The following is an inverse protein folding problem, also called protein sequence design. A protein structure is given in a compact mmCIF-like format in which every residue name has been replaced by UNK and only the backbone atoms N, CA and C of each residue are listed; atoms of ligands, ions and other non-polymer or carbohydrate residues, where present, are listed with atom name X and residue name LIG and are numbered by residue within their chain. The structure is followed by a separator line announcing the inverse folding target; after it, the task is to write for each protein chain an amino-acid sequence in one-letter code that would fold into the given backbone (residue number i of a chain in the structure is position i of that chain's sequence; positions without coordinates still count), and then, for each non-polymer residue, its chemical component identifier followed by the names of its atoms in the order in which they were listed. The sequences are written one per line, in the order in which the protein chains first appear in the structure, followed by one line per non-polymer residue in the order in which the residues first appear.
data_IF_107877906686
#
_entry.id   IF_107877906686
#
_cell.length_a   1.000
_cell.length_b   1.000
_cell.length_c   1.000
_cell.angle_alpha   90.00
_cell.angle_beta   90.00
_cell.angle_gamma   90.00
#
_symmetry.space_group_name_H-M   'P 1'
#
loop_
_entity.id
_entity.type
_entity.pdbx_description
1 polymer ?
#
# COMPACT_ATOMS: atom_id res chain seq x y z
N UNK A 1 -10.82 16.93 10.48
CA UNK A 1 -10.65 16.88 9.24
C UNK A 1 -10.18 15.47 9.19
N UNK A 2 -10.97 14.79 8.10
CA UNK A 2 -10.13 13.22 7.92
C UNK A 2 -9.37 12.91 6.81
N UNK A 3 -8.05 12.93 7.07
CA UNK A 3 -7.02 12.22 5.98
C UNK A 3 -6.84 10.97 5.88
N UNK A 4 -6.72 10.45 4.56
CA UNK A 4 -6.31 9.04 4.39
C UNK A 4 -5.30 8.99 3.63
N UNK A 5 -4.14 8.73 4.15
CA UNK A 5 -2.65 8.57 3.82
C UNK A 5 -2.12 7.56 3.00
N UNK A 6 -1.62 7.33 2.19
CA UNK A 6 -1.45 6.29 1.72
C UNK A 6 0.23 5.99 1.80
N UNK A 7 0.67 4.94 2.42
CA UNK A 7 2.21 4.46 2.46
C UNK A 7 2.31 3.14 1.13
N UNK A 8 2.73 3.38 0.06
CA UNK A 8 3.05 2.26 -0.53
C UNK A 8 4.16 1.88 -0.96
N UNK A 9 4.51 1.31 -2.17
CA UNK A 9 5.87 1.07 -2.95
C UNK A 9 6.26 -0.34 -2.93
N UNK A 10 7.70 -0.35 -2.96
CA UNK A 10 8.26 -1.42 -3.34
C UNK A 10 8.16 -2.48 -2.08
N UNK A 11 7.85 -3.85 -2.89
CA UNK A 11 7.99 -5.05 -1.43
C UNK A 11 9.46 -5.43 -1.12
N UNK A 12 9.17 -4.80 0.55
CA UNK A 12 10.78 -4.83 1.18
C UNK A 12 11.25 -3.74 1.66
N UNK A 13 10.59 -2.79 1.16
CA UNK A 13 11.10 -1.11 0.87
C UNK A 13 11.06 -0.49 2.56
N UNK A 14 10.54 -1.60 3.83
CA UNK A 14 10.51 -1.24 5.06
C UNK A 14 9.53 -0.25 5.49
N UNK A 15 8.44 -1.12 4.69
CA UNK A 15 6.90 0.37 4.89
C UNK A 15 6.35 -0.70 6.81
N UNK A 16 6.56 -1.71 6.96
CA UNK A 16 5.87 -2.09 7.57
C UNK A 16 6.57 -1.85 9.17
N UNK A 17 7.89 -1.32 9.61
CA UNK A 17 8.68 -0.57 10.44
C UNK A 17 8.50 0.86 10.18
N UNK A 18 8.39 1.53 9.22
CA UNK A 18 7.74 2.89 9.40
C UNK A 18 6.76 3.18 9.81
N UNK A 19 5.77 2.22 9.78
CA UNK A 19 4.03 2.46 9.94
C UNK A 19 4.13 2.10 11.32
N UNK A 20 4.90 1.28 11.77
CA UNK A 20 4.49 1.20 13.91
C UNK A 20 5.46 2.05 13.97
N UNK A 21 6.62 2.35 13.45
CA UNK A 21 7.07 3.65 14.33
C UNK A 21 6.08 5.06 13.97
N UNK A 22 5.40 5.32 12.98
CA UNK A 22 4.32 6.45 12.97
C UNK A 22 2.98 6.28 13.78
N UNK A 23 2.55 4.64 13.65
CA UNK A 23 1.59 4.41 14.93
C UNK A 23 2.28 4.63 16.68
N UNK A 24 3.42 4.85 16.76
CA UNK A 24 4.15 5.39 18.20
C UNK A 24 3.78 6.81 18.55
N UNK A 25 3.89 7.51 16.88
CA UNK A 25 3.63 9.02 17.06
C UNK A 25 2.10 9.34 16.90
N UNK A 26 1.15 8.36 17.19
CA UNK A 26 -0.46 8.57 17.35
C UNK A 26 -1.28 8.65 16.17
N UNK A 27 -0.29 8.15 15.11
CA UNK A 27 -1.31 8.13 13.80
C UNK A 27 -2.40 6.60 14.31
N UNK A 28 -2.99 6.67 13.37
CA UNK A 28 -3.97 5.72 13.05
C UNK A 28 -3.54 4.93 11.78
N UNK A 29 -3.50 3.51 12.22
CA UNK A 29 -2.55 2.82 10.77
C UNK A 29 -3.69 1.45 10.53
N UNK A 30 -3.59 1.48 9.26
CA UNK A 30 -4.76 0.28 8.38
C UNK A 30 -3.29 -0.62 7.99
N UNK A 31 -3.42 -1.75 8.26
CA UNK A 31 -2.21 -2.96 7.56
C UNK A 31 -2.64 -3.67 6.54
N UNK A 32 -1.80 -4.10 5.92
CA UNK A 32 -1.90 -4.32 4.64
C UNK A 32 -2.78 -5.58 3.83
N UNK A 33 -3.97 -5.01 2.94
CA UNK A 33 -5.06 -6.08 2.80
C UNK A 33 -4.32 -7.62 2.44
N UNK A 34 -3.55 -7.48 1.44
CA UNK A 34 -2.97 -8.40 1.00
C UNK A 34 -2.24 -9.50 1.81
N UNK A 35 -1.85 -9.01 3.24
CA UNK A 35 -1.06 -9.71 4.20
C UNK A 35 -2.52 -10.90 4.98
N UNK A 36 -3.12 -9.59 5.37
CA UNK A 36 -4.56 -9.92 5.81
C UNK A 36 -5.21 -11.34 4.99
N UNK A 37 -5.11 -11.15 3.45
CA UNK A 37 -5.92 -11.86 2.85
C UNK A 37 -5.02 -13.28 3.30
N UNK A 38 -3.77 -13.34 2.97
CA UNK A 38 -3.01 -14.46 3.06
C UNK A 38 -3.12 -15.34 4.15
N UNK A 39 -3.07 -14.54 4.97
CA UNK A 39 -3.20 -14.93 6.56
C UNK A 39 -4.05 -15.97 6.98
N UNK A 40 -5.43 -14.99 6.09
CA UNK A 40 -7.02 -15.51 6.39
C UNK A 40 -6.70 -16.92 5.53
N UNK A 41 -6.52 -16.98 4.25
CA UNK A 41 -6.63 -18.18 3.07
C UNK A 41 -5.58 -19.11 4.11
N UNK A 42 -4.45 -19.04 4.39
CA UNK A 42 -3.75 -19.96 5.24
C UNK A 42 -4.32 -20.61 6.29
N UNK A 43 -5.28 -19.90 7.03
CA UNK A 43 -6.01 -20.68 8.37
C UNK A 43 -6.96 -21.91 7.89
N UNK A 44 -7.51 -21.09 6.67
CA UNK A 44 -8.79 -21.75 5.82
C UNK A 44 -8.72 -22.85 5.17
N UNK A 45 -7.15 -23.34 4.44
CA UNK A 45 -6.62 -24.27 3.70
C UNK A 45 -7.28 -23.53 2.39
N UNK A 46 -7.73 -22.18 2.22
CA UNK A 46 -8.19 -21.63 1.13
C UNK A 46 -7.32 -21.46 -0.07
N UNK A 47 -7.40 -20.86 -1.46
CA UNK A 47 -6.82 -20.64 -2.20
C UNK A 47 -6.49 -19.63 -3.36
N UNK A 48 -7.27 -18.42 -2.30
CA UNK A 48 -6.83 -17.01 -3.03
C UNK A 48 -5.51 -16.62 -2.00
N UNK A 49 -4.80 -17.45 -3.14
CA UNK A 49 -3.10 -16.54 -2.24
C UNK A 49 -2.19 -16.36 -3.81
N UNK A 50 -1.60 -15.51 -3.75
CA UNK A 50 -0.95 -15.01 -4.85
C UNK A 50 -0.12 -15.72 -5.82
N UNK A 51 0.25 -17.26 -5.33
CA UNK A 51 1.03 -17.84 -6.01
C UNK A 51 0.12 -19.47 -6.29
N UNK A 52 -1.06 -18.84 -6.38
CA UNK A 52 -2.24 -20.01 -6.44
C UNK A 52 -3.24 -19.48 -7.44
N UNK A 53 -4.13 -18.26 -7.10
CA UNK A 53 -4.96 -17.82 -7.19
C UNK A 53 -4.48 -16.35 -7.28
N UNK A 54 -4.00 -15.67 -8.02
CA UNK A 54 -3.59 -14.25 -8.30
C UNK A 54 -4.72 -13.28 -8.48
N UNK A 55 -6.03 -13.19 -9.23
CA UNK A 55 -7.00 -12.57 -9.64
C UNK A 55 -8.05 -12.40 -8.35
N UNK A 56 -8.00 -13.88 -7.82
CA UNK A 56 -9.11 -13.86 -6.52
C UNK A 56 -8.41 -13.40 -5.40
N UNK A 57 -7.28 -14.00 -5.21
CA UNK A 57 -6.57 -13.03 -3.97
C UNK A 57 -6.43 -11.58 -4.27
N UNK A 58 -6.27 -10.93 -5.52
CA UNK A 58 -6.89 -9.28 -5.72
C UNK A 58 -7.63 -9.06 -5.59
N UNK A 59 -9.17 -9.42 -5.61
CA UNK A 59 -10.44 -9.02 -5.59
C UNK A 59 -10.97 -9.25 -3.95
N UNK A 60 -10.00 -10.22 -3.27
CA UNK A 60 -10.03 -10.05 -2.12
C UNK A 60 -9.54 -9.00 -0.87
N UNK A 61 -8.16 -8.83 -2.03
CA UNK A 61 -7.60 -7.86 -1.43
C UNK A 61 -8.76 -6.32 -1.33
N UNK A 62 -8.87 -6.26 -2.44
CA UNK A 62 -9.69 -5.41 -2.83
C UNK A 62 -10.79 -4.94 -2.23
N UNK A 63 -11.54 -6.11 -1.71
CA UNK A 63 -12.91 -6.09 -0.86
C UNK A 63 -12.29 -5.67 0.68
N UNK A 64 -11.60 -6.18 0.78
CA UNK A 64 -11.09 -5.96 2.01
C UNK A 64 -10.35 -4.27 2.60
N UNK A 65 -9.56 -3.63 1.40
CA UNK A 65 -9.18 -2.45 1.18
C UNK A 65 -9.93 -1.14 1.03
N UNK A 66 -11.80 -1.92 0.21
CA UNK A 66 -12.43 -0.99 0.35
C UNK A 66 -13.36 -0.80 1.72
N UNK A 67 -13.40 -2.34 2.38
CA UNK A 67 -14.29 -2.24 4.16
C UNK A 67 -13.00 -1.37 5.03
N UNK A 68 -11.49 -1.08 4.62
CA UNK A 68 -10.97 -0.32 5.31
C UNK A 68 -10.83 1.01 5.17
N UNK A 69 -11.10 1.83 3.94
CA UNK A 69 -11.53 2.97 3.47
C UNK A 69 -12.42 3.53 4.00
N UNK A 70 -13.92 2.74 4.01
CA UNK A 70 -15.28 3.26 4.28
C UNK A 70 -15.09 3.38 6.16
N UNK A 71 -14.56 2.27 6.82
CA UNK A 71 -14.08 2.55 7.76
C UNK A 71 -13.25 4.10 8.42
N UNK A 72 -12.20 4.13 8.29
CA UNK A 72 -11.35 5.20 7.97
C UNK A 72 -11.71 6.80 7.61
N UNK A 73 -12.97 6.24 6.66
CA UNK A 73 -13.94 8.50 6.61
C UNK A 73 -14.30 8.15 7.65
N UNK A 74 -14.78 7.11 8.45
CA UNK A 74 -15.44 7.85 9.59
C UNK A 74 -14.83 7.84 10.97
N UNK A 75 -13.67 7.87 10.63
CA UNK A 75 -12.94 8.37 11.93
C UNK A 75 -12.20 10.10 11.87
N UNK A 76 -11.57 10.44 12.97
CA UNK A 76 -11.40 11.84 13.03
C UNK A 76 -9.74 11.75 12.83
N UNK A 77 -8.39 12.20 12.31
CA UNK A 77 -7.68 12.59 12.23
C UNK A 77 -7.05 11.99 11.06
N UNK A 78 -5.77 11.70 10.90
CA UNK A 78 -4.53 11.01 10.08
C UNK A 78 -5.06 9.38 10.08
N UNK A 79 -5.25 8.42 8.90
CA UNK A 79 -5.15 7.36 9.14
C UNK A 79 -3.70 7.04 7.77
N UNK A 80 -3.21 6.57 8.24
CA UNK A 80 -1.81 5.81 7.26
C UNK A 80 -2.42 4.75 7.22
N UNK A 81 -2.23 4.38 5.79
CA UNK A 81 -2.52 2.88 4.80
C UNK A 81 -1.33 2.20 4.61
N UNK A 82 -1.11 1.11 5.07
CA UNK A 82 -0.09 0.13 4.45
C UNK A 82 -0.73 -0.32 2.88
N UNK A 83 -0.09 0.34 2.10
CA UNK A 83 -0.99 0.25 0.52
C UNK A 83 -2.42 0.40 0.76
N UNK A 84 -3.01 0.21 -0.60
CA UNK A 84 -4.64 0.79 -0.64
C UNK A 84 -5.18 -0.14 -1.46
N UNK A 85 -6.64 0.36 -1.83
CA UNK A 85 -7.29 0.09 -3.01
C UNK A 85 -6.28 0.18 -4.86
N UNK A 86 -5.14 1.22 -4.33
CA UNK A 86 -5.06 1.26 -5.56
C UNK A 86 -3.76 0.56 -6.21
N UNK A 87 -3.03 -0.06 -5.23
CA UNK A 87 -2.37 -1.11 -5.17
C UNK A 87 -3.01 -2.72 -5.93
N UNK A 88 -3.72 -2.71 -5.11
CA UNK A 88 -4.52 -4.37 -5.43
C UNK A 88 -5.17 -3.69 -7.60
N UNK A 89 -5.95 -2.96 -7.65
CA UNK A 89 -6.36 -2.19 -8.81
C UNK A 89 -5.67 -2.12 -9.32
N UNK A 90 -4.71 -1.75 -9.63
CA UNK A 90 -3.38 -1.21 -10.50
C UNK A 90 -2.25 -2.87 -10.38
N UNK A 91 -2.69 -3.93 -10.05
CA UNK A 91 -1.68 -5.08 -9.95
C UNK A 91 -3.06 -5.90 -11.17
N UNK A 92 -4.21 -5.65 -10.98
CA UNK A 92 -5.20 -5.99 -11.66
C UNK A 92 -5.16 -5.70 -13.08
N UNK A 93 -5.14 -4.28 -13.08
CA UNK A 93 -4.91 -3.57 -14.42
C UNK A 93 -3.91 -4.55 -15.44
N UNK A 94 -2.94 -5.03 -14.16
CA UNK A 94 -1.49 -5.31 -15.10
C UNK A 94 -2.05 -6.82 -15.72
N UNK A 95 -2.80 -7.26 -15.03
CA UNK A 95 -3.42 -8.99 -15.41
C UNK A 95 -4.73 -8.43 -16.88
N UNK A 96 -4.85 -7.34 -17.12
CA UNK A 96 -5.88 -6.72 -18.31
C UNK A 96 -7.49 -6.46 -17.83
N UNK A 97 -7.47 -6.33 -16.07
CA UNK A 97 -8.59 -5.95 -15.60
C UNK A 97 -8.80 -4.69 -15.54
N UNK A 98 -9.67 -3.75 -15.89
CA UNK A 98 -9.44 -2.02 -16.41
C UNK A 98 -11.03 -1.66 -14.89
N UNK A 99 -11.91 -2.22 -14.68
CA UNK A 99 -12.54 -2.18 -14.02
C UNK A 99 -12.78 -1.32 -12.72
N UNK A 100 -11.57 -1.54 -12.11
CA UNK A 100 -10.98 -1.58 -10.67
C UNK A 100 -10.60 0.27 -10.90
N UNK A 101 -9.81 1.03 -11.84
CA UNK A 101 -8.91 1.50 -12.26
C UNK A 101 -10.07 2.83 -12.27
N UNK A 102 -11.21 2.91 -13.61
CA UNK A 102 -12.58 3.88 -13.12
C UNK A 102 -13.26 3.65 -12.20
N UNK A 103 -13.45 2.78 -11.48
CA UNK A 103 -14.06 3.03 -9.95
C UNK A 103 -13.22 4.43 -9.01
N UNK A 104 -11.92 3.43 -9.34
CA UNK A 104 -10.92 4.46 -8.20
C UNK A 104 -10.63 6.41 -8.48
N UNK A 105 -11.12 6.98 -9.82
CA UNK A 105 -11.28 8.07 -10.27
C UNK A 105 -12.64 8.97 -9.58
N UNK A 106 -13.49 8.17 -9.92
CA UNK A 106 -14.93 8.39 -9.44
C UNK A 106 -15.24 8.51 -8.16
N UNK A 107 -15.22 7.41 -6.95
CA UNK A 107 -15.25 7.01 -5.85
C UNK A 107 -14.72 7.19 -4.86
N UNK A 108 -13.45 6.90 -5.06
CA UNK A 108 -11.93 6.78 -3.80
C UNK A 108 -10.65 8.26 -4.45
N UNK A 109 -10.93 8.78 -3.17
CA UNK A 109 -10.11 10.06 -2.90
C UNK A 109 -8.85 9.63 -1.27
N UNK A 110 -7.99 9.20 -1.27
CA UNK A 110 -7.08 9.10 -0.34
C UNK A 110 -6.68 10.95 -0.31
N UNK A 111 -5.97 11.22 0.48
CA UNK A 111 -4.92 12.42 0.47
C UNK A 111 -4.42 12.74 -0.33
N UNK A 112 -3.97 13.81 -1.13
CA UNK A 112 -3.19 13.97 -2.26
C UNK A 112 -1.97 13.49 -2.21
N UNK A 113 -0.87 13.54 -0.88
CA UNK A 113 0.15 13.17 -0.63
C UNK A 113 0.57 11.35 -0.29
N UNK A 114 0.94 10.65 -1.63
CA UNK A 114 1.60 9.86 -1.32
C UNK A 114 2.58 9.32 -1.23
N UNK A 115 3.34 8.83 -0.28
CA UNK A 115 4.48 8.25 0.14
C UNK A 115 4.67 6.80 -0.44
N UNK A 116 5.78 7.03 -1.54
CA UNK A 116 6.06 5.60 -1.59
C UNK A 116 7.81 5.78 -1.56
N UNK A 117 8.01 3.51 -1.08
CA UNK A 117 9.37 3.10 -0.46
C UNK A 117 9.87 2.58 -2.12
N UNK A 118 11.46 3.02 -2.04
CA UNK A 118 11.57 3.03 -3.22
C UNK A 118 12.34 1.43 -3.15
N UNK A 119 12.79 0.49 -4.21
CA UNK A 119 13.20 -0.30 -4.32
C UNK A 119 15.02 0.23 -3.23
N UNK A 120 14.94 -1.10 -2.43
CA UNK A 120 16.29 -0.82 -1.86
C UNK A 120 17.27 -2.52 -1.51
N UNK A 121 18.01 -2.51 -1.79
CA UNK A 121 18.21 -3.64 -2.42
C UNK A 121 18.88 -4.27 -0.57
N UNK A 122 19.50 -3.70 -0.34
CA UNK A 122 20.37 -3.67 1.50
C UNK A 122 19.06 -4.54 2.02
N UNK A 123 18.13 -3.90 2.50
CA UNK A 123 17.54 -4.24 2.93
C UNK A 123 16.37 -5.07 2.57
N UNK A 124 16.18 -5.48 1.42
CA UNK A 124 15.32 -6.69 0.98
C UNK A 124 15.63 -7.93 1.55
N UNK A 125 14.62 -8.65 1.83
CA UNK A 125 14.76 -9.77 2.37
C UNK A 125 13.55 -10.46 1.51
N UNK A 126 13.73 -11.76 1.26
CA UNK A 126 12.72 -12.92 1.25
C UNK A 126 12.26 -13.64 2.19
N UNK A 127 11.17 -13.70 2.25
CA UNK A 127 10.09 -14.51 3.47
C UNK A 127 9.62 -15.44 2.76
N UNK A 128 8.45 -16.10 3.35
CA UNK A 128 7.50 -17.32 3.11
C UNK A 128 6.32 -16.42 2.70
N UNK A 129 6.12 -15.18 2.60
CA UNK A 129 4.95 -14.40 2.18
C UNK A 129 5.40 -13.88 0.93
N UNK A 130 6.80 -13.29 0.22
CA UNK A 130 7.58 -12.91 -0.60
C UNK A 130 8.49 -13.79 -1.44
N UNK A 131 7.44 -14.54 -2.55
CA UNK A 131 8.21 -15.19 -3.24
C UNK A 131 8.64 -14.68 -4.23
N UNK A 132 8.55 -13.39 -4.58
CA UNK A 132 9.10 -12.43 -5.75
C UNK A 132 10.14 -12.22 -5.56
N UNK A 133 11.23 -11.98 -6.93
CA UNK A 133 12.53 -11.74 -7.09
C UNK A 133 12.48 -10.31 -6.74
N UNK A 134 13.80 -9.63 -6.54
CA UNK A 134 14.09 -8.29 -6.61
C UNK A 134 13.45 -7.49 -7.55
N UNK A 135 14.09 -7.99 -8.87
CA UNK A 135 13.79 -7.23 -10.14
C UNK A 135 12.04 -7.34 -10.33
N UNK A 136 10.49 -8.26 -10.31
CA UNK A 136 9.45 -7.85 -9.78
C UNK A 136 9.09 -6.96 -9.17
N UNK A 137 9.46 -7.04 -7.52
CA UNK A 137 9.47 -5.48 -6.62
C UNK A 137 9.89 -4.41 -7.46
N UNK A 138 10.55 -3.95 -8.05
CA UNK A 138 11.19 -3.10 -9.06
C UNK A 138 9.66 -2.98 -10.22
N UNK A 139 9.61 -3.94 -10.78
CA UNK A 139 8.56 -3.69 -11.34
C UNK A 139 7.52 -2.94 -11.48
N UNK A 140 6.94 -3.89 -10.18
CA UNK A 140 5.36 -3.17 -9.31
C UNK A 140 5.70 -2.00 -8.34
N UNK A 141 6.85 -1.38 -8.57
CA UNK A 141 7.30 -0.14 -7.73
C UNK A 141 6.54 0.78 -9.03
N UNK A 142 7.39 0.60 -10.04
CA UNK A 142 7.61 2.12 -11.68
C UNK A 142 6.14 1.11 -12.09
N UNK A 143 5.60 0.17 -11.57
CA UNK A 143 4.26 0.52 -11.82
C UNK A 143 3.31 1.44 -11.10
N UNK A 144 3.55 1.23 -10.25
CA UNK A 144 3.00 1.98 -9.11
C UNK A 144 3.06 3.38 -9.11
N UNK A 145 4.05 4.08 -9.05
CA UNK A 145 4.59 5.33 -9.78
C UNK A 145 3.78 6.05 -10.65
N UNK A 146 3.91 4.80 -11.69
CA UNK A 146 2.78 5.37 -13.22
C UNK A 146 1.43 6.11 -12.84
N UNK A 147 0.83 4.54 -12.07
CA UNK A 147 -0.32 4.67 -11.95
C UNK A 147 -0.63 5.78 -10.67
N UNK A 148 -0.27 5.92 -9.38
CA UNK A 148 -0.67 7.02 -8.49
C UNK A 148 -0.17 8.53 -9.58
N UNK A 149 0.60 8.57 -10.58
CA UNK A 149 0.91 9.57 -11.20
C UNK A 149 -0.74 10.24 -12.19
N UNK A 150 -0.64 8.61 -12.69
CA UNK A 150 -2.06 9.19 -13.88
C UNK A 150 -3.28 9.31 -12.94
N UNK A 151 -3.75 8.87 -11.56
CA UNK A 151 -4.72 9.18 -10.68
C UNK A 151 -4.44 10.37 -10.31
N UNK A 152 -3.38 11.29 -10.34
CA UNK A 152 -2.91 12.51 -10.17
C UNK A 152 -2.85 12.68 -8.42
N UNK A 153 -2.00 11.83 -7.59
CA UNK A 153 -1.48 11.83 -6.45
C UNK A 153 -0.29 12.55 -6.82
N UNK A 154 0.01 13.29 -5.53
CA UNK A 154 1.78 13.72 -5.51
C UNK A 154 2.60 12.80 -4.39
N UNK A 155 3.51 12.15 -5.50
CA UNK A 155 4.16 10.98 -4.89
C UNK A 155 5.57 11.38 -3.91
N UNK A 156 6.08 11.59 -3.14
CA UNK A 156 6.70 11.49 -2.15
C UNK A 156 7.83 10.42 -2.18
N UNK A 157 8.89 10.12 -2.68
CA UNK A 157 9.51 8.91 -2.53
C UNK A 157 10.25 9.27 -1.07
N UNK A 158 10.11 8.00 -0.53
CA UNK A 158 11.07 8.05 0.97
C UNK A 158 12.47 7.68 0.55
N UNK A 159 13.51 8.28 1.73
CA UNK A 159 14.60 8.35 1.50
C UNK A 159 14.88 7.41 1.94
N UNK A 160 16.04 6.20 1.47
CA UNK A 160 16.91 5.27 1.91
C UNK A 160 17.52 5.55 2.99
N UNK A 161 17.18 5.72 4.29
CA UNK A 161 17.82 5.96 5.59
C UNK A 161 17.05 5.32 6.55
N UNK A 162 17.38 5.97 8.31
CA UNK A 162 16.82 4.94 8.98
C UNK A 162 15.45 5.46 9.54
N UNK A 163 15.22 4.86 10.11
CA UNK A 163 13.83 4.45 10.14
C UNK A 163 13.46 6.22 10.83
N UNK A 164 14.14 6.53 11.83
CA UNK A 164 13.82 7.95 12.60
C UNK A 164 13.45 8.86 11.15
N UNK A 165 14.75 9.18 10.72
CA UNK A 165 14.99 10.14 9.34
C UNK A 165 13.46 9.41 8.41
N UNK A 166 13.12 8.68 8.03
CA UNK A 166 11.84 8.64 7.19
C UNK A 166 10.64 9.07 8.05
N UNK A 167 10.92 8.68 9.47
CA UNK A 167 9.46 9.32 10.11
C UNK A 167 9.49 10.72 10.19
N UNK A 168 9.86 11.37 9.96
CA UNK A 168 10.63 13.09 10.19
C UNK A 168 10.36 13.60 8.90
N UNK A 169 10.74 12.85 7.81
CA UNK A 169 10.31 12.95 6.20
C UNK A 169 8.64 13.14 5.76
N UNK A 170 7.81 12.03 6.66
CA UNK A 170 6.62 12.29 6.36
C UNK A 170 6.23 12.90 7.35
N UNK A 171 6.29 13.52 8.57
CA UNK A 171 6.00 14.24 9.74
C UNK A 171 6.01 15.58 8.72
N UNK A 172 7.24 16.27 8.29
CA UNK A 172 7.31 17.54 7.72
C UNK A 172 6.19 17.36 6.57
N UNK A 173 5.91 16.49 5.95
CA UNK A 173 5.28 16.94 4.58
C UNK A 173 3.69 16.91 5.27
N UNK A 174 2.87 15.97 5.86
CA UNK A 174 1.89 15.87 6.86
C UNK A 174 1.32 17.21 6.97
N UNK A 175 2.65 17.59 7.85
CA UNK A 175 2.27 19.36 8.51
C UNK A 175 2.27 20.24 7.08
N UNK A 176 2.79 20.55 6.74
CA UNK A 176 2.89 21.48 5.60
C UNK A 176 1.82 21.27 4.37
N UNK A 177 0.73 20.34 5.03
CA UNK A 177 -0.94 20.58 4.10
C UNK A 177 -2.19 20.52 4.78
#
# INVERSE_FOLDING_TARGET
MTKLVILSGCSGGGKSTLLSNLSNHGFATVEEPGRRVVDQQLKTAGTALPWLDLEAFLEQALAMAEQDYAAARNTSGISIFDRSLIDAASALRHLGDDRWYEKLRSEFRYDNQVFLTPPWPEIYATDNERRHGFEDAVDEYERLCRDYDDLGYDVAILPKTGVDERVEFVLNLLQDT
#
